data_IF_484944170281
#
_entry.id   IF_484944170281
#
_cell.length_a   1.000
_cell.length_b   1.000
_cell.length_c   1.000
_cell.angle_alpha   90.00
_cell.angle_beta   90.00
_cell.angle_gamma   90.00
#
_symmetry.space_group_name_H-M   'P 1'
#
loop_
_entity.id
_entity.type
_entity.pdbx_description
1 polymer ?
#
# COMPACT_ATOMS: atom_id res chain seq x y z
N UNK A 1 0.32 -16.10 4.96
CA UNK A 1 0.46 -15.00 5.17
C UNK A 1 1.44 -14.07 5.57
N UNK A 2 1.46 -13.05 5.47
CA UNK A 2 2.44 -12.03 5.79
C UNK A 2 2.46 -11.98 6.81
N UNK A 3 3.69 -11.47 8.02
CA UNK A 3 4.02 -11.86 9.25
C UNK A 3 4.23 -10.29 9.47
N UNK A 4 3.79 -9.78 10.48
CA UNK A 4 3.79 -8.12 10.85
C UNK A 4 4.19 -8.01 12.38
N UNK A 5 5.06 -7.32 12.59
CA UNK A 5 5.83 -6.91 13.97
C UNK A 5 4.81 -6.01 14.43
N UNK A 6 4.30 -6.23 15.06
CA UNK A 6 3.38 -5.12 16.40
C UNK A 6 3.44 -4.80 17.44
N UNK A 7 5.12 -5.38 17.55
CA UNK A 7 5.72 -4.60 19.21
C UNK A 7 6.88 -3.85 18.87
N UNK A 8 5.96 -2.83 18.55
CA UNK A 8 6.71 -1.47 17.88
C UNK A 8 6.44 -0.27 18.59
N UNK A 9 7.05 0.52 18.73
CA UNK A 9 7.44 2.22 18.95
C UNK A 9 7.23 3.00 18.03
N UNK A 10 7.06 4.14 17.94
CA UNK A 10 7.53 4.92 16.90
C UNK A 10 8.53 5.20 16.72
N UNK A 11 9.09 5.51 15.87
CA UNK A 11 10.82 5.60 14.94
C UNK A 11 10.65 5.46 13.68
N UNK A 12 12.09 5.22 13.19
CA UNK A 12 12.19 4.39 12.23
C UNK A 12 12.89 3.27 12.13
N UNK A 13 12.61 2.54 10.88
CA UNK A 13 12.66 0.86 10.82
C UNK A 13 12.91 0.77 9.32
N UNK A 14 13.41 -0.36 9.01
CA UNK A 14 13.45 -1.06 7.34
C UNK A 14 11.86 -1.79 7.65
N UNK A 15 11.78 -1.91 6.24
CA UNK A 15 11.02 -2.64 6.00
C UNK A 15 10.69 -4.12 6.53
N UNK A 16 11.97 -5.12 6.65
CA UNK A 16 12.10 -6.10 7.19
C UNK A 16 11.91 -6.11 8.75
N UNK A 17 12.04 -4.80 9.48
CA UNK A 17 11.46 -4.57 10.98
C UNK A 17 9.89 -4.71 11.28
N UNK A 18 9.13 -4.73 10.28
CA UNK A 18 8.30 -4.74 10.57
C UNK A 18 7.56 -5.63 9.75
N UNK A 19 7.73 -5.95 8.45
CA UNK A 19 6.99 -6.54 7.71
C UNK A 19 8.27 -8.10 7.55
N UNK A 20 9.01 -9.03 8.50
CA UNK A 20 9.92 -9.54 8.65
C UNK A 20 10.21 -10.51 6.72
N UNK A 21 9.27 -10.76 6.67
CA UNK A 21 8.97 -11.80 5.73
C UNK A 21 8.75 -11.38 4.15
N UNK A 22 8.98 -9.70 3.87
CA UNK A 22 8.12 -9.38 2.88
C UNK A 22 9.42 -9.58 2.24
N UNK A 23 10.16 -9.77 1.86
CA UNK A 23 11.38 -10.22 1.33
C UNK A 23 11.14 -11.42 0.22
N UNK A 24 10.69 -12.18 0.85
CA UNK A 24 10.36 -13.79 0.73
C UNK A 24 8.90 -13.62 -0.56
N UNK A 25 8.17 -12.72 -0.50
CA UNK A 25 6.78 -12.30 -1.41
C UNK A 25 7.44 -12.26 -3.12
N UNK A 26 6.45 -13.04 -3.48
CA UNK A 26 6.77 -13.25 -4.88
C UNK A 26 6.53 -12.04 -5.53
N UNK A 27 5.52 -11.64 -4.83
CA UNK A 27 4.41 -9.90 -5.60
C UNK A 27 5.58 -9.45 -5.95
N UNK A 28 6.92 -8.83 -5.26
CA UNK A 28 7.93 -7.91 -5.07
C UNK A 28 8.15 -8.18 -6.90
N UNK A 29 8.12 -8.94 -7.67
CA UNK A 29 9.07 -8.98 -8.46
C UNK A 29 7.37 -8.67 -9.56
N UNK A 30 6.61 -8.72 -9.09
CA UNK A 30 5.59 -8.22 -10.28
C UNK A 30 5.74 -6.44 -10.08
N UNK A 31 5.94 -5.65 -9.00
CA UNK A 31 6.10 -3.95 -8.75
C UNK A 31 7.54 -3.93 -9.14
N UNK A 32 8.72 -4.39 -9.23
CA UNK A 32 10.00 -4.04 -9.10
C UNK A 32 11.14 -5.00 -10.31
N UNK A 33 11.62 -4.11 -11.10
CA UNK A 33 11.65 -4.61 -12.69
C UNK A 33 13.29 -5.63 -12.34
N UNK A 34 13.53 -6.04 -11.69
CA UNK A 34 14.59 -7.00 -10.78
C UNK A 34 15.09 -7.20 -9.82
N UNK A 35 15.79 -8.02 -9.41
CA UNK A 35 16.09 -8.14 -8.45
C UNK A 35 17.17 -7.31 -7.75
N UNK A 36 17.76 -6.65 -8.00
CA UNK A 36 18.19 -5.04 -7.75
C UNK A 36 17.77 -4.68 -6.95
N UNK A 37 16.90 -3.95 -8.05
CA UNK A 37 15.87 -2.99 -7.31
C UNK A 37 15.01 -3.44 -6.35
N UNK A 38 14.98 -4.82 -6.11
CA UNK A 38 14.12 -5.04 -4.83
C UNK A 38 15.00 -5.21 -3.93
N UNK A 39 16.58 -5.16 -4.05
CA UNK A 39 17.43 -5.66 -2.66
C UNK A 39 17.42 -4.26 -2.91
N UNK A 40 17.80 -2.96 -3.82
CA UNK A 40 17.53 -1.72 -3.03
C UNK A 40 16.30 -1.33 -2.44
N UNK A 41 15.48 -1.80 -3.14
CA UNK A 41 14.49 -0.92 -2.26
C UNK A 41 14.34 -1.53 -0.74
N UNK A 42 14.31 -2.89 -0.36
CA UNK A 42 13.97 -3.55 0.78
C UNK A 42 15.25 -2.69 1.83
N UNK A 43 16.51 -2.86 1.26
CA UNK A 43 17.64 -2.09 2.30
C UNK A 43 17.46 -0.81 2.63
N UNK A 44 16.72 0.30 1.67
CA UNK A 44 17.09 1.49 1.70
C UNK A 44 15.86 2.23 1.90
N UNK A 45 14.45 1.75 2.27
CA UNK A 45 13.09 2.18 2.17
C UNK A 45 13.39 2.08 3.83
N UNK A 46 12.79 3.71 4.22
CA UNK A 46 12.66 3.68 5.75
C UNK A 46 11.23 3.52 5.85
N UNK A 47 10.96 3.05 7.04
CA UNK A 47 9.11 2.77 7.35
C UNK A 47 9.12 4.08 9.00
N UNK A 48 8.12 4.91 8.46
CA UNK A 48 8.46 5.91 9.44
C UNK A 48 6.96 5.26 10.30
N UNK A 49 7.21 4.47 11.61
CA UNK A 49 5.85 4.44 12.46
C UNK A 49 5.70 6.04 13.60
N UNK A 50 4.43 6.55 13.07
CA UNK A 50 4.35 7.63 13.77
C UNK A 50 2.40 7.12 14.88
N UNK A 51 2.86 8.14 15.65
CA UNK A 51 1.94 7.97 16.72
C UNK A 51 0.11 9.06 16.46
N UNK A 52 0.70 9.75 15.08
CA UNK A 52 -0.23 10.75 14.66
C UNK A 52 -1.34 9.37 13.64
N UNK A 53 -2.62 10.02 13.68
CA UNK A 53 -3.39 9.67 13.27
C UNK A 53 -3.19 9.76 11.60
N UNK A 54 -2.70 8.33 10.67
CA UNK A 54 -2.78 7.94 9.49
C UNK A 54 -2.58 6.44 9.52
N UNK A 55 -2.81 6.35 8.29
CA UNK A 55 -2.98 4.91 7.78
C UNK A 55 -1.66 4.38 7.17
N UNK A 56 -1.31 4.35 6.38
CA UNK A 56 -0.13 4.25 5.24
C UNK A 56 -0.11 5.47 3.67
N UNK A 57 0.94 5.50 4.02
CA UNK A 57 1.20 6.18 2.77
C UNK A 57 2.93 6.72 2.22
N UNK A 58 3.43 6.41 1.31
CA UNK A 58 4.85 7.27 0.08
C UNK A 58 4.83 8.75 0.35
N UNK A 59 5.92 9.16 0.98
CA UNK A 59 6.25 10.21 1.01
C UNK A 59 7.04 11.15 -0.81
N UNK A 60 6.14 11.35 -1.62
CA UNK A 60 6.51 11.90 -2.80
C UNK A 60 8.05 12.50 -3.15
N UNK A 61 8.39 12.97 -2.08
CA UNK A 61 10.19 13.38 -1.87
C UNK A 61 11.43 12.39 -1.90
N UNK A 62 10.71 11.27 -1.16
CA UNK A 62 11.87 10.23 -0.56
C UNK A 62 11.47 9.28 -0.37
N UNK A 63 10.42 8.87 -0.68
CA UNK A 63 10.32 7.23 -1.14
C UNK A 63 9.75 6.57 0.06
N UNK A 64 10.32 7.39 1.59
CA UNK A 64 9.60 6.68 2.74
C UNK A 64 8.16 6.02 3.17
N UNK A 65 8.03 5.12 3.07
CA UNK A 65 6.30 4.60 4.23
C UNK A 65 6.15 5.18 5.48
N UNK A 66 5.32 5.44 5.68
CA UNK A 66 4.57 6.26 6.88
C UNK A 66 3.11 5.37 7.31
N UNK A 67 3.44 4.68 8.60
CA UNK A 67 2.53 4.47 9.13
C UNK A 67 2.29 4.81 10.40
N UNK A 68 0.43 4.99 10.05
CA UNK A 68 0.53 4.99 12.01
C UNK A 68 0.19 3.72 13.12
N UNK A 69 0.85 3.97 14.05
CA UNK A 69 0.99 2.86 14.92
C UNK A 69 -0.59 2.01 15.35
N UNK A 70 -1.48 3.24 15.61
CA UNK A 70 -3.10 2.41 15.80
C UNK A 70 -3.11 1.62 15.01
N UNK A 71 -3.05 2.25 13.38
CA UNK A 71 -3.48 0.84 11.85
C UNK A 71 -2.49 -0.37 12.45
N UNK A 72 -0.78 0.28 12.23
CA UNK A 72 -0.29 -1.32 12.57
C UNK A 72 -0.86 -2.02 13.54
N UNK A 73 -1.39 -1.57 14.65
CA UNK A 73 -1.64 -2.47 16.10
C UNK A 73 -3.05 -2.92 15.67
N UNK A 74 -4.03 -2.65 15.52
CA UNK A 74 -5.64 -2.85 15.51
C UNK A 74 -6.31 -3.33 13.69
N UNK A 75 -5.29 -2.99 12.63
CA UNK A 75 -5.81 -3.52 11.28
C UNK A 75 -5.73 -4.89 11.34
N UNK A 76 -6.15 -5.77 10.36
CA UNK A 76 -6.01 -7.04 10.37
C UNK A 76 -5.29 -7.57 9.73
N UNK A 77 -4.36 -8.76 8.90
CA UNK A 77 -3.50 -8.94 8.54
C UNK A 77 -3.82 -8.96 7.28
N UNK A 78 -4.77 -9.08 6.50
CA UNK A 78 -5.48 -8.83 5.01
C UNK A 78 -5.02 -7.41 4.72
N UNK A 79 -5.71 -6.66 5.90
CA UNK A 79 -5.48 -5.72 5.43
C UNK A 79 -4.62 -4.62 5.28
N UNK A 80 -3.46 -4.66 6.27
CA UNK A 80 -2.63 -4.24 6.42
C UNK A 80 -1.32 -4.62 5.13
N UNK A 81 -1.48 -6.10 4.75
CA UNK A 81 -0.67 -6.92 3.30
C UNK A 81 -0.96 -6.09 2.24
N UNK A 82 -2.42 -5.92 1.81
CA UNK A 82 -3.10 -5.19 0.57
C UNK A 82 -2.74 -3.53 0.62
N UNK A 83 -2.39 -2.79 2.22
CA UNK A 83 -2.36 -1.44 2.21
C UNK A 83 -0.81 -1.49 1.90
N UNK A 84 0.61 -2.72 2.47
CA UNK A 84 1.68 -2.26 2.07
C UNK A 84 2.07 -2.76 0.64
N UNK A 85 1.44 -3.65 -0.01
CA UNK A 85 1.24 -4.20 -1.65
C UNK A 85 1.38 -2.71 -2.38
N UNK A 86 0.17 -2.00 -1.85
CA UNK A 86 -0.53 -0.77 -2.61
C UNK A 86 1.05 0.37 -2.58
N UNK A 87 1.11 0.40 -1.15
CA UNK A 87 2.51 1.25 -1.09
C UNK A 87 3.83 1.09 -1.58
N UNK A 88 4.17 -0.27 -2.00
CA UNK A 88 5.09 -0.67 -2.52
C UNK A 88 5.05 -0.31 -4.27
N UNK A 89 3.76 -0.21 -4.49
CA UNK A 89 3.72 0.45 -5.79
C UNK A 89 4.29 1.94 -5.82
N UNK A 90 3.54 2.39 -5.05
CA UNK A 90 4.06 4.07 -4.71
C UNK A 90 5.30 3.94 -4.87
N UNK A 91 5.91 3.19 -3.83
CA UNK A 91 7.53 3.18 -3.81
C UNK A 91 8.66 3.13 -4.87
N UNK A 92 7.65 2.18 -6.02
CA UNK A 92 8.22 2.04 -7.46
C UNK A 92 7.95 3.48 -8.62
N UNK A 93 7.05 4.06 -7.91
CA UNK A 93 6.34 5.44 -9.05
C UNK A 93 7.18 6.36 -8.09
N UNK A 94 7.70 6.34 -6.88
CA UNK A 94 7.97 7.62 -6.81
C UNK A 94 9.93 7.46 -7.28
N UNK A 95 10.35 6.35 -7.17
CA UNK A 95 11.92 5.71 -8.10
C UNK A 95 11.32 6.38 -9.54
N UNK A 96 10.44 5.84 -9.87
CA UNK A 96 10.56 6.21 -11.30
C UNK A 96 10.22 8.00 -11.93
N UNK A 97 9.61 8.58 -10.60
CA UNK A 97 9.53 10.12 -10.88
C UNK A 97 8.19 10.37 -10.64
N UNK A 98 7.64 9.94 -10.73
CA UNK A 98 6.28 10.13 -11.21
C UNK A 98 5.85 10.97 -9.73
N UNK A 99 4.28 12.17 -9.95
CA UNK A 99 3.71 12.64 -9.02
C UNK A 99 2.70 11.89 -8.24
N UNK A 100 2.86 11.82 -6.92
CA UNK A 100 1.94 10.78 -6.40
C UNK A 100 0.63 11.72 -5.50
N UNK A 101 0.91 12.81 -5.76
CA UNK A 101 -0.22 13.72 -5.21
C UNK A 101 -0.56 15.08 -5.91
N UNK A 102 -1.02 14.45 -7.57
CA UNK A 102 -1.31 15.22 -8.56
C UNK A 102 -2.93 16.08 -8.13
N UNK A 103 -2.75 17.09 -7.78
CA UNK A 103 -3.85 17.60 -7.55
C UNK A 103 -5.08 18.24 -8.75
N UNK A 104 -4.70 18.15 -10.10
CA UNK A 104 -5.07 18.11 -11.03
C UNK A 104 -6.49 17.08 -11.12
N UNK A 105 -5.86 15.98 -10.43
CA UNK A 105 -7.12 14.86 -10.62
C UNK A 105 -8.00 14.64 -8.95
N UNK A 106 -8.68 14.19 -8.83
CA UNK A 106 -9.58 14.00 -7.81
C UNK A 106 -8.53 12.29 -7.42
N UNK A 107 -8.25 11.77 -6.37
CA UNK A 107 -8.19 10.87 -5.25
C UNK A 107 -8.09 9.23 -6.59
N UNK A 108 -9.27 9.69 -6.89
CA UNK A 108 -9.69 8.02 -7.75
C UNK A 108 -9.73 8.27 -8.68
N UNK A 109 -8.91 8.79 -9.31
CA UNK A 109 -9.11 9.48 -11.07
C UNK A 109 -7.72 9.40 -11.21
N UNK A 110 -6.71 9.36 -10.04
CA UNK A 110 -5.19 9.54 -10.00
C UNK A 110 -4.75 7.78 -10.67
N UNK A 111 -3.83 8.03 -12.19
CA UNK A 111 -3.63 6.51 -12.75
C UNK A 111 -2.43 5.87 -11.24
N UNK A 112 -1.84 6.83 -10.52
CA UNK A 112 -0.88 6.22 -9.67
C UNK A 112 -1.64 5.04 -8.67
N UNK A 113 -3.24 5.68 -8.52
CA UNK A 113 -3.57 5.44 -7.47
C UNK A 113 -4.45 3.84 -7.63
N UNK A 114 -4.75 4.53 -9.27
CA UNK A 114 -5.31 2.96 -9.97
C UNK A 114 -4.67 1.49 -10.30
N UNK A 115 -3.41 2.10 -10.22
CA UNK A 115 -2.38 1.22 -10.57
C UNK A 115 -2.28 0.30 -9.32
N UNK A 116 -1.71 1.31 -7.98
CA UNK A 116 -1.47 0.62 -6.84
C UNK A 116 -2.62 -0.47 -6.62
N UNK A 117 -4.10 0.36 -6.68
CA UNK A 117 -5.02 -0.52 -6.03
C UNK A 117 -5.41 -2.03 -7.09
N UNK A 118 -4.88 -1.98 -7.90
CA UNK A 118 -4.84 -2.80 -9.24
C UNK A 118 -4.45 -3.91 -8.75
N UNK A 119 -2.98 -3.81 -8.46
CA UNK A 119 -2.26 -4.63 -7.86
C UNK A 119 -2.57 -5.43 -6.89
N UNK A 120 -2.51 -4.17 -5.73
CA UNK A 120 -3.68 -4.84 -4.35
C UNK A 120 -4.87 -5.59 -4.60
N UNK A 121 -5.85 -5.38 -5.32
CA UNK A 121 -6.77 -6.06 -5.67
C UNK A 121 -7.07 -7.46 -5.78
N UNK A 122 -5.88 -7.71 -6.96
CA UNK A 122 -5.54 -8.69 -7.50
C UNK A 122 -4.89 -9.65 -6.50
N UNK A 123 -4.33 -9.46 -5.75
CA UNK A 123 -3.91 -9.69 -4.24
C UNK A 123 -4.41 -10.33 -3.55
N UNK A 124 -5.65 -9.10 -2.99
CA UNK A 124 -6.89 -9.79 -2.26
C UNK A 124 -7.45 -10.50 -2.92
N UNK A 125 -7.63 -10.62 -4.46
CA UNK A 125 -8.20 -12.28 -4.77
C UNK A 125 -7.81 -13.33 -4.74
N UNK A 126 -6.21 -13.35 -4.62
CA UNK A 126 -5.70 -14.64 -4.49
C UNK A 126 -5.53 -14.89 -3.23
N UNK A 127 -5.17 -13.98 -1.95
CA UNK A 127 -5.50 -14.65 -0.96
C UNK A 127 -7.00 -15.12 -0.57
N UNK A 128 -8.01 -14.56 -0.94
CA UNK A 128 -9.48 -15.17 -0.85
C UNK A 128 -10.38 -14.39 -0.89
N UNK A 129 -10.29 -12.55 -0.92
CA UNK A 129 -11.28 -11.93 -0.29
C UNK A 129 -12.29 -12.59 -1.52
N UNK A 130 -13.50 -11.79 -0.21
CA UNK A 130 -14.55 -11.59 -1.43
C UNK A 130 -14.92 -10.36 -2.53
N UNK A 131 -15.32 -10.27 -3.44
CA UNK A 131 -15.96 -9.18 -3.68
C UNK A 131 -16.40 -7.78 -2.96
N UNK A 132 -17.17 -8.46 -2.03
CA UNK A 132 -18.10 -7.39 -1.20
C UNK A 132 -17.00 -6.81 0.21
N UNK A 133 -15.72 -7.87 0.23
CA UNK A 133 -14.55 -7.55 1.09
C UNK A 133 -14.02 -6.17 0.30
N UNK A 134 -13.44 -7.25 -0.76
CA UNK A 134 -12.89 -6.11 -1.91
C UNK A 134 -13.31 -4.54 -1.87
N UNK A 135 -14.70 -4.26 -1.99
CA UNK A 135 -15.48 -3.07 -1.98
C UNK A 135 -15.35 -2.36 -1.22
N UNK A 136 -15.35 -3.02 0.14
CA UNK A 136 -15.51 -2.46 1.33
C UNK A 136 -14.00 -1.97 1.55
N UNK A 137 -12.74 -2.89 1.07
CA UNK A 137 -11.29 -2.47 1.18
C UNK A 137 -10.75 -1.07 0.68
N UNK A 138 -12.16 -0.73 -0.49
CA UNK A 138 -11.71 0.22 -1.40
C UNK A 138 -12.38 1.91 -1.00
N UNK A 139 -13.09 1.11 0.55
CA UNK A 139 -14.08 2.81 1.03
C UNK A 139 -12.58 3.20 2.08
N UNK A 140 -12.31 4.34 1.81
CA UNK A 140 -11.61 5.63 2.83
C UNK A 140 -12.26 6.84 3.25
N UNK A 141 -11.90 7.41 3.75
CA UNK A 141 -12.63 8.26 4.80
C UNK A 141 -12.74 9.78 3.88
N UNK A 142 -11.62 10.16 3.19
CA UNK A 142 -11.36 11.09 1.98
C UNK A 142 -12.18 11.17 0.59
N UNK A 143 -13.14 9.97 0.23
CA UNK A 143 -13.39 9.99 -0.72
C UNK A 143 -15.23 10.22 -0.58
N UNK A 144 -16.05 10.25 -1.61
CA UNK A 144 -17.21 10.54 -1.27
C UNK A 144 -17.89 8.98 -1.87
N UNK A 145 -19.13 8.67 -1.38
CA UNK A 145 -19.79 7.52 -2.12
C UNK A 145 -19.83 7.39 -3.25
N UNK A 146 -19.93 8.18 -4.17
CA UNK A 146 -19.85 8.34 -5.61
C UNK A 146 -18.39 7.91 -6.38
N UNK A 147 -17.05 8.88 -5.74
CA UNK A 147 -15.89 8.37 -5.60
C UNK A 147 -15.92 6.95 -5.96
N UNK A 148 -16.45 6.15 -4.40
CA UNK A 148 -15.83 4.70 -4.26
C UNK A 148 -16.58 3.87 -5.46
N UNK A 149 -17.95 4.09 -5.56
CA UNK A 149 -17.90 3.42 -6.82
C UNK A 149 -17.57 3.28 -7.99
N UNK A 150 -17.12 4.64 -8.32
CA UNK A 150 -16.05 5.26 -9.68
C UNK A 150 -14.77 4.20 -9.42
N UNK A 151 -14.41 4.50 -8.54
CA UNK A 151 -13.31 3.70 -8.14
C UNK A 151 -13.86 1.84 -8.35
N UNK A 152 -14.73 1.68 -7.81
CA UNK A 152 -15.00 -0.08 -7.96
C UNK A 152 -15.20 -0.27 -9.09
N UNK A 153 -15.59 0.89 -10.04
CA UNK A 153 -16.22 0.17 -11.60
C UNK A 153 -14.50 0.19 -12.43
N UNK A 154 -14.13 1.33 -11.91
CA UNK A 154 -13.01 1.29 -12.95
C UNK A 154 -11.93 0.04 -12.11
N UNK A 155 -11.70 -0.60 -11.26
CA UNK A 155 -10.96 -1.59 -10.75
C UNK A 155 -12.08 -2.79 -11.37
N UNK A 156 -13.43 -3.00 -11.85
CA UNK A 156 -13.96 -4.10 -12.15
C UNK A 156 -14.50 -4.73 -11.09
N UNK A 157 -14.42 -3.98 -10.10
CA UNK A 157 -14.87 -4.96 -9.05
C UNK A 157 -16.50 -4.96 -8.98
N UNK A 158 -17.16 -5.94 -8.58
CA UNK A 158 -18.66 -6.81 -8.92
C UNK A 158 -19.58 -6.16 -7.17
N UNK A 159 -20.28 -5.24 -8.15
CA UNK A 159 -21.11 -4.76 -6.93
C UNK A 159 -22.26 -4.93 -6.61
#
# INVERSE_FOLDING_TARGET
MMQINRNIRPGNYSLADIFPDIGLNSVLSKIFRSEQEIEAVLSNTVVIITDKDHYMFVDNNNGSITIGLKHLLYSDVATLYLDIIHELVHVRQQRDGLDLYDQSKAYVDRETEIEAYALALKEARRIGLTEKEILNYLWVEWITPEEHMRLARTLKVKI
#
